data_IF_380296758161
#
_entry.id   IF_380296758161
#
_cell.length_a   1.000
_cell.length_b   1.000
_cell.length_c   1.000
_cell.angle_alpha   90.00
_cell.angle_beta   90.00
_cell.angle_gamma   90.00
#
_symmetry.space_group_name_H-M   'P 1'
#
loop_
_entity.id
_entity.type
_entity.pdbx_description
1 polymer ?
#
# COMPACT_ATOMS: atom_id res chain seq x y z
N UNK A 1 29.90 -48.11 -50.76
CA UNK A 1 29.46 -47.78 -51.89
C UNK A 1 28.14 -47.94 -52.34
N UNK A 2 27.22 -47.27 -53.50
CA UNK A 2 26.50 -45.89 -52.53
C UNK A 2 25.05 -45.60 -53.38
N UNK A 3 24.23 -44.81 -53.11
CA UNK A 3 24.40 -43.38 -53.70
C UNK A 3 23.03 -43.03 -52.48
N UNK A 4 23.23 -41.76 -51.89
CA UNK A 4 23.04 -40.20 -52.65
C UNK A 4 21.54 -39.89 -53.13
N UNK A 5 20.57 -39.20 -53.09
CA UNK A 5 20.22 -37.79 -52.63
C UNK A 5 18.69 -36.95 -52.72
N UNK A 6 18.45 -36.19 -51.81
CA UNK A 6 18.87 -35.16 -50.93
C UNK A 6 17.76 -34.34 -50.65
N UNK A 7 18.24 -33.55 -49.35
CA UNK A 7 17.22 -32.28 -49.13
C UNK A 7 15.67 -32.25 -48.80
N UNK A 8 14.38 -31.55 -48.16
CA UNK A 8 14.76 -30.20 -47.79
C UNK A 8 14.07 -30.15 -46.45
N UNK A 9 14.68 -29.26 -44.84
CA UNK A 9 14.29 -28.58 -44.34
C UNK A 9 12.96 -27.98 -44.43
N UNK A 10 12.43 -27.59 -43.51
CA UNK A 10 12.21 -25.81 -43.01
C UNK A 10 11.70 -25.89 -41.59
N UNK A 11 12.41 -24.79 -40.92
CA UNK A 11 11.84 -23.70 -39.42
C UNK A 11 11.81 -24.39 -38.17
N UNK A 12 12.54 -23.63 -37.41
CA UNK A 12 12.84 -23.37 -36.02
C UNK A 12 11.29 -22.31 -35.83
N UNK A 13 11.19 -21.53 -34.95
CA UNK A 13 11.87 -21.62 -33.41
C UNK A 13 10.73 -21.55 -32.39
N UNK A 14 11.48 -21.65 -30.93
CA UNK A 14 11.76 -20.99 -29.84
C UNK A 14 12.06 -21.52 -28.73
N UNK A 15 12.99 -21.20 -28.08
CA UNK A 15 13.34 -20.47 -27.18
C UNK A 15 12.39 -20.24 -25.98
N UNK A 16 12.14 -20.49 -25.29
CA UNK A 16 11.62 -20.68 -23.87
C UNK A 16 12.85 -20.33 -22.85
N UNK A 17 13.15 -19.01 -22.22
CA UNK A 17 14.19 -19.07 -21.59
C UNK A 17 13.27 -18.41 -20.48
N UNK A 18 13.17 -19.42 -19.50
CA UNK A 18 12.91 -19.96 -17.97
C UNK A 18 13.77 -18.92 -17.53
N UNK A 19 13.43 -17.21 -17.56
CA UNK A 19 13.80 -16.04 -16.76
C UNK A 19 13.08 -16.13 -15.05
N UNK A 20 13.17 -17.06 -14.27
CA UNK A 20 12.44 -16.78 -13.28
C UNK A 20 13.47 -15.88 -12.55
N UNK A 21 13.00 -15.01 -12.04
CA UNK A 21 13.26 -13.77 -11.88
C UNK A 21 14.02 -13.74 -10.45
N UNK A 22 14.46 -12.45 -10.30
CA UNK A 22 15.73 -12.66 -9.28
C UNK A 22 14.88 -12.39 -8.09
N UNK A 23 14.81 -13.05 -6.81
CA UNK A 23 14.18 -12.25 -5.74
C UNK A 23 13.96 -11.22 -5.65
N UNK A 24 13.28 -10.51 -5.43
CA UNK A 24 12.76 -8.92 -4.65
C UNK A 24 12.84 -9.10 -3.68
N UNK A 25 13.82 -9.75 -2.63
CA UNK A 25 14.00 -9.68 -1.36
C UNK A 25 14.85 -8.21 -0.80
N UNK A 26 12.97 -7.58 -1.04
CA UNK A 26 13.06 -5.94 -0.29
C UNK A 26 14.37 -6.57 0.98
N UNK A 27 15.53 -5.71 0.79
CA UNK A 27 15.76 -5.24 2.63
C UNK A 27 14.50 -4.89 3.47
N UNK A 28 14.65 -4.90 4.52
CA UNK A 28 13.51 -4.51 5.25
C UNK A 28 14.73 -3.43 6.13
N UNK A 29 14.79 -2.29 5.15
CA UNK A 29 15.38 -1.40 5.80
C UNK A 29 14.87 -1.12 6.94
N UNK A 30 15.56 -1.00 7.90
CA UNK A 30 15.53 -0.64 9.53
C UNK A 30 15.37 0.80 9.59
N UNK A 31 14.23 1.28 8.94
CA UNK A 31 13.92 2.61 9.29
C UNK A 31 13.74 3.04 11.17
N UNK A 32 14.57 3.86 11.26
CA UNK A 32 14.76 4.24 12.98
C UNK A 32 13.58 4.46 13.41
N UNK A 33 13.39 4.60 14.37
CA UNK A 33 12.25 5.04 15.33
C UNK A 33 11.74 6.70 14.87
N UNK A 34 11.48 7.02 13.93
CA UNK A 34 11.03 8.06 13.47
C UNK A 34 9.83 8.68 14.17
N UNK A 35 9.40 9.78 14.75
CA UNK A 35 8.94 10.10 15.78
C UNK A 35 7.86 11.14 15.39
N UNK A 36 6.89 11.27 14.43
CA UNK A 36 6.49 12.24 13.42
C UNK A 36 5.94 13.32 14.91
N UNK A 37 5.41 14.71 15.09
CA UNK A 37 5.07 15.05 15.68
C UNK A 37 3.35 14.93 15.45
N UNK A 38 2.60 14.97 16.54
CA UNK A 38 1.22 14.52 16.34
C UNK A 38 0.55 15.43 15.56
N UNK A 39 0.87 16.98 15.64
CA UNK A 39 0.30 17.89 15.33
C UNK A 39 0.43 17.75 13.61
N UNK A 40 1.80 17.48 13.01
CA UNK A 40 2.15 17.29 12.00
C UNK A 40 1.54 16.20 10.93
N UNK A 41 1.31 14.64 12.10
CA UNK A 41 0.07 13.62 11.34
C UNK A 41 -0.86 14.22 11.55
N UNK A 42 -1.81 14.89 12.47
CA UNK A 42 -2.90 15.36 12.33
C UNK A 42 -3.46 16.51 11.55
N UNK A 43 -2.56 17.17 11.15
CA UNK A 43 -2.45 17.90 9.31
C UNK A 43 -2.55 16.99 8.03
N UNK A 44 -1.67 16.45 8.25
CA UNK A 44 -1.37 15.84 6.88
C UNK A 44 -2.82 14.58 6.61
N UNK A 45 -3.32 14.24 7.45
CA UNK A 45 -4.74 13.24 7.43
C UNK A 45 -5.69 14.17 6.67
N UNK A 46 -5.71 15.27 6.76
CA UNK A 46 -6.88 16.10 5.78
C UNK A 46 -6.82 15.62 4.31
N UNK A 47 -5.53 14.52 4.01
CA UNK A 47 -5.98 14.70 2.49
C UNK A 47 -6.19 13.14 2.08
N UNK A 48 -6.36 12.40 3.49
CA UNK A 48 -7.45 10.96 3.11
C UNK A 48 -8.60 11.10 2.92
N UNK A 49 -9.27 10.37 2.39
CA UNK A 49 -10.74 10.32 1.57
C UNK A 49 -11.66 9.27 2.81
N UNK A 50 -10.94 7.99 2.40
CA UNK A 50 -11.37 6.91 2.86
C UNK A 50 -10.08 6.14 3.69
N UNK A 51 -10.40 5.45 4.70
CA UNK A 51 -9.37 3.84 5.13
C UNK A 51 -9.91 3.11 6.07
N UNK A 52 -9.95 2.11 4.48
CA UNK A 52 -10.15 0.42 4.60
C UNK A 52 -9.43 -0.31 5.45
N UNK A 53 -9.80 -0.85 6.17
CA UNK A 53 -9.29 -2.41 6.96
C UNK A 53 -9.92 -3.27 6.91
N UNK A 54 -9.42 -3.85 6.38
CA UNK A 54 -9.96 -5.95 6.35
C UNK A 54 -9.25 -6.93 7.11
N UNK A 55 -9.64 -7.05 8.17
CA UNK A 55 -8.96 -8.09 8.69
C UNK A 55 -10.05 -9.62 9.39
N UNK A 56 -9.81 -10.58 9.30
CA UNK A 56 -10.12 -11.61 10.32
C UNK A 56 -9.52 -11.10 11.63
N UNK A 57 -10.68 -11.21 12.83
CA UNK A 57 -10.31 -10.97 14.35
C UNK A 57 -9.83 -12.35 15.03
N UNK A 58 -9.47 -13.40 14.38
CA UNK A 58 -8.88 -14.68 14.38
C UNK A 58 -7.90 -14.97 13.99
N UNK A 59 -7.49 -14.25 13.11
CA UNK A 59 -6.03 -14.51 12.31
C UNK A 59 -4.92 -13.77 13.56
N UNK A 60 -3.96 -14.86 13.75
CA UNK A 60 -2.73 -14.05 14.49
C UNK A 60 -1.86 -12.56 13.36
N UNK A 61 -2.14 -12.58 12.19
CA UNK A 61 -0.84 -11.78 11.38
C UNK A 61 -2.01 -10.39 11.48
N UNK A 62 -3.54 -10.42 11.81
CA UNK A 62 -4.07 -9.46 12.11
C UNK A 62 -3.76 -8.62 13.06
N UNK A 63 -2.64 -8.17 13.99
CA UNK A 63 -2.67 -7.63 14.82
C UNK A 63 -2.23 -5.98 14.01
N UNK A 64 -1.10 -5.85 13.57
CA UNK A 64 -1.32 -4.98 12.58
C UNK A 64 -2.39 -3.65 11.93
N UNK A 65 -3.09 -4.45 11.50
CA UNK A 65 -4.49 -3.76 11.26
C UNK A 65 -5.50 -3.37 12.21
N UNK A 66 -5.39 -4.61 13.44
CA UNK A 66 -6.33 -4.00 14.88
C UNK A 66 -5.68 -2.98 15.52
N UNK A 67 -4.64 -2.89 15.92
CA UNK A 67 -3.74 -1.59 16.11
C UNK A 67 -4.12 0.06 14.99
N UNK A 68 -3.59 -0.34 13.86
CA UNK A 68 -3.41 0.62 13.01
C UNK A 68 -5.35 1.48 13.19
N UNK A 69 -6.50 0.30 13.06
CA UNK A 69 -7.75 0.68 13.36
C UNK A 69 -7.94 1.37 14.42
N UNK A 70 -7.10 1.70 15.91
CA UNK A 70 -7.24 1.88 16.88
C UNK A 70 -6.45 2.87 16.66
N UNK A 71 -5.50 3.28 15.85
CA UNK A 71 -4.54 4.32 15.33
C UNK A 71 -5.60 5.34 15.14
N UNK A 72 -6.04 4.98 13.61
CA UNK A 72 -6.97 5.82 13.02
C UNK A 72 -8.44 6.15 13.43
N UNK A 73 -8.85 5.68 14.84
CA UNK A 73 -9.93 6.18 15.18
C UNK A 73 -9.45 7.18 16.34
N UNK A 74 -8.40 7.28 16.34
CA UNK A 74 -8.30 8.40 17.53
C UNK A 74 -9.15 10.17 17.22
N UNK A 75 -9.54 10.04 18.39
CA UNK A 75 -10.56 11.42 17.96
C UNK A 75 -9.25 12.39 17.54
N UNK A 76 -8.21 12.99 17.90
CA UNK A 76 -7.42 13.99 16.61
C UNK A 76 -7.76 13.85 15.19
N UNK A 77 -7.80 13.07 14.76
CA UNK A 77 -8.06 12.64 12.93
C UNK A 77 -9.53 12.79 12.95
N UNK A 78 -10.28 12.54 13.57
CA UNK A 78 -11.55 13.03 13.20
C UNK A 78 -11.61 14.85 13.48
N UNK A 79 -11.49 15.62 14.39
CA UNK A 79 -11.47 16.38 14.52
C UNK A 79 -10.51 17.60 13.03
N UNK A 80 -9.62 16.72 12.59
CA UNK A 80 -9.01 17.84 11.56
C UNK A 80 -9.48 17.11 10.47
N UNK A 81 -10.25 16.01 10.51
CA UNK A 81 -10.54 15.40 8.77
C UNK A 81 -12.24 14.79 9.15
N UNK A 82 -13.12 15.98 9.86
CA UNK A 82 -14.04 15.57 9.53
C UNK A 82 -15.40 14.27 8.35
N UNK A 83 -14.64 14.22 7.05
CA UNK A 83 -15.23 14.01 5.80
C UNK A 83 -14.66 12.66 5.74
N UNK A 84 -12.97 11.70 6.81
CA UNK A 84 -12.74 10.69 6.77
C UNK A 84 -14.04 9.61 7.18
N UNK A 85 -13.57 8.67 6.24
CA UNK A 85 -14.65 7.60 6.17
C UNK A 85 -13.43 6.55 6.69
N UNK A 86 -13.91 5.90 7.91
CA UNK A 86 -13.34 5.15 7.98
C UNK A 86 -13.68 3.26 8.07
N UNK A 87 -13.67 2.49 7.56
CA UNK A 87 -14.22 1.09 6.96
C UNK A 87 -13.55 0.12 8.16
N UNK A 88 -14.26 -0.94 8.48
CA UNK A 88 -13.71 -1.98 9.00
C UNK A 88 -14.84 -2.94 8.62
N UNK A 89 -13.80 -3.91 7.80
CA UNK A 89 -14.61 -5.02 7.38
C UNK A 89 -14.00 -6.61 8.03
N UNK A 90 -14.30 -6.96 8.78
CA UNK A 90 -14.70 -7.67 10.13
C UNK A 90 -14.77 -9.33 9.18
N UNK A 91 -14.02 -10.15 8.50
CA UNK A 91 -14.38 -11.32 7.71
C UNK A 91 -13.70 -12.45 8.37
N UNK A 92 -14.43 -13.60 8.22
CA UNK A 92 -14.34 -14.70 8.72
C UNK A 92 -13.30 -15.98 7.98
N UNK A 93 -12.65 -15.31 6.41
CA UNK A 93 -12.16 -15.56 5.74
C UNK A 93 -11.08 -16.17 5.92
N UNK A 94 -10.01 -17.38 6.03
CA UNK A 94 -8.12 -17.20 5.92
C UNK A 94 -7.65 -16.21 4.85
N UNK A 95 -8.37 -14.96 4.16
CA UNK A 95 -7.44 -13.97 3.39
C UNK A 95 -6.57 -12.97 4.72
N UNK A 96 -5.07 -12.65 4.37
CA UNK A 96 -4.75 -12.13 4.71
C UNK A 96 -5.00 -10.81 5.32
N UNK A 97 -4.91 -9.77 5.77
CA UNK A 97 -5.57 -8.58 6.54
C UNK A 97 -4.92 -8.04 5.50
N UNK A 98 -5.75 -6.82 4.92
CA UNK A 98 -5.50 -5.54 3.94
C UNK A 98 -5.67 -4.46 4.46
N UNK A 99 -5.13 -3.34 4.33
CA UNK A 99 -4.94 -1.93 4.46
C UNK A 99 -5.67 -1.15 3.38
N UNK A 100 -6.67 -0.70 2.54
CA UNK A 100 -6.60 -0.11 1.44
C UNK A 100 -6.99 2.02 1.97
N UNK A 101 -6.10 2.44 1.41
CA UNK A 101 -6.36 4.22 1.82
C UNK A 101 -6.73 4.93 0.24
N UNK A 102 -7.57 5.41 0.42
CA UNK A 102 -7.88 6.62 -0.85
C UNK A 102 -7.74 8.14 -0.57
N UNK A 103 -7.11 8.70 -1.39
CA UNK A 103 -6.57 10.11 -1.19
C UNK A 103 -7.43 11.10 -1.83
N UNK A 104 -7.35 12.19 -1.62
CA UNK A 104 -8.43 13.52 -2.39
C UNK A 104 -7.78 13.59 -3.66
N UNK A 105 -6.83 13.64 -4.05
CA UNK A 105 -6.18 13.34 -5.05
C UNK A 105 -7.00 12.07 -6.16
N UNK A 106 -7.18 11.29 -5.58
CA UNK A 106 -7.74 10.24 -6.51
C UNK A 106 -7.17 9.04 -6.47
N UNK A 107 -5.89 9.12 -5.77
CA UNK A 107 -4.94 7.95 -5.55
C UNK A 107 -5.07 6.82 -4.03
N UNK A 108 -4.94 5.63 -4.74
CA UNK A 108 -4.82 4.31 -3.63
C UNK A 108 -3.73 4.34 -3.63
N UNK A 109 -3.54 3.34 -2.51
CA UNK A 109 -2.10 3.02 -1.65
C UNK A 109 -3.35 1.47 -1.30
N UNK A 110 -2.62 0.54 -1.01
CA UNK A 110 -3.07 -0.68 -0.59
C UNK A 110 -1.60 -1.39 -0.04
N UNK A 111 -2.12 -2.10 0.88
CA UNK A 111 -0.72 -2.93 1.72
C UNK A 111 -1.38 -4.33 2.29
N UNK A 112 -0.60 -5.14 2.61
CA UNK A 112 -0.34 -6.17 2.77
C UNK A 112 -0.43 -5.90 4.90
N UNK A 113 -1.29 -5.77 5.31
CA UNK A 113 -1.16 -5.86 6.97
C UNK A 113 -0.16 -6.62 7.32
N UNK A 114 -0.41 -7.97 7.44
CA UNK A 114 0.87 -8.93 7.35
C UNK A 114 2.04 -8.95 7.89
N UNK A 115 3.05 -8.33 6.53
CA UNK A 115 4.70 -8.00 6.24
C UNK A 115 4.25 -6.69 7.00
N UNK A 116 4.08 -5.62 7.08
CA UNK A 116 4.09 -4.42 8.04
C UNK A 116 3.72 -4.33 9.43
N UNK A 117 4.04 -3.30 10.36
CA UNK A 117 3.78 -2.69 11.41
C UNK A 117 2.66 -1.34 11.15
N UNK A 118 1.81 -1.69 12.28
CA UNK A 118 1.27 -0.33 11.85
C UNK A 118 1.49 0.55 12.09
N UNK A 119 3.02 1.09 12.83
CA UNK A 119 3.84 2.09 12.56
C UNK A 119 4.19 2.68 11.17
N UNK A 120 4.45 1.24 10.52
CA UNK A 120 5.30 1.70 9.54
C UNK A 120 4.15 1.69 8.26
N UNK A 121 2.49 1.56 8.26
CA UNK A 121 1.64 1.51 7.73
C UNK A 121 1.25 3.45 7.62
N UNK A 122 1.12 3.50 8.92
CA UNK A 122 0.97 4.66 9.11
C UNK A 122 2.00 5.45 8.88
N UNK A 123 3.15 5.48 8.46
CA UNK A 123 4.05 6.12 7.61
C UNK A 123 4.45 6.04 6.43
N UNK A 124 4.02 4.88 5.96
CA UNK A 124 3.75 5.31 4.09
C UNK A 124 2.53 6.22 3.83
N UNK A 125 1.28 6.18 4.59
CA UNK A 125 0.61 7.00 4.38
C UNK A 125 0.79 8.44 4.60
N UNK A 126 1.54 8.78 5.70
CA UNK A 126 2.35 10.10 6.04
C UNK A 126 2.74 10.69 4.88
N UNK A 127 3.81 9.75 4.62
CA UNK A 127 4.91 10.22 3.05
C UNK A 127 4.53 10.45 1.97
N UNK A 128 3.38 9.73 1.51
CA UNK A 128 2.22 10.12 0.55
C UNK A 128 1.30 10.79 0.53
N UNK A 129 0.66 11.36 1.83
CA UNK A 129 0.17 12.41 1.74
C UNK A 129 1.03 14.04 1.95
N UNK A 130 2.38 14.13 2.06
CA UNK A 130 3.04 14.73 2.44
C UNK A 130 3.21 15.27 0.82
N UNK A 131 4.10 14.06 -0.33
CA UNK A 131 3.98 14.34 -1.27
C UNK A 131 2.31 14.84 -1.90
N UNK A 132 1.53 14.28 -1.62
CA UNK A 132 0.24 15.24 -1.68
C UNK A 132 0.04 16.61 -1.68
N UNK A 133 0.78 17.34 -0.44
CA UNK A 133 0.13 18.10 0.53
C UNK A 133 1.23 18.66 -0.42
N UNK A 134 3.01 18.79 -1.02
CA UNK A 134 3.86 19.74 -1.66
C UNK A 134 3.32 19.70 -3.59
N UNK A 135 2.10 18.60 -3.92
CA UNK A 135 1.97 18.86 -5.25
C UNK A 135 0.80 20.08 -5.44
N UNK A 136 0.09 19.95 -4.28
CA UNK A 136 -1.26 20.83 -4.26
C UNK A 136 -0.59 22.37 -3.88
N UNK A 137 0.70 22.51 -3.48
CA UNK A 137 1.12 23.92 -2.87
C UNK A 137 1.80 24.17 -4.37
N UNK A 138 2.69 23.80 -5.14
CA UNK A 138 2.83 23.52 -6.54
C UNK A 138 1.45 24.18 -7.43
N UNK A 139 0.64 23.32 -7.33
CA UNK A 139 -0.48 23.24 -8.45
C UNK A 139 -1.48 24.79 -7.61
N UNK A 140 -0.90 25.39 -7.01
CA UNK A 140 -1.56 26.29 -6.22
C UNK A 140 -3.30 26.17 -5.54
N UNK A 141 -3.23 24.97 -5.71
CA UNK A 141 -4.78 24.50 -4.91
C UNK A 141 -4.86 24.36 -3.20
N UNK A 142 -5.84 24.43 -3.24
CA UNK A 142 -5.86 24.67 -1.30
C UNK A 142 -7.11 22.85 -1.34
N UNK A 143 -6.61 22.63 -0.01
CA UNK A 143 -7.63 21.40 0.33
C UNK A 143 -9.15 21.38 0.44
N UNK A 144 -9.33 22.98 1.10
CA UNK A 144 -10.93 23.09 1.57
C UNK A 144 -12.07 23.51 0.12
N UNK A 145 -11.32 23.23 -1.62
CA UNK A 145 -11.75 23.09 -2.35
C UNK A 145 -12.04 21.77 -3.10
N UNK A 146 -11.72 20.79 -1.88
CA UNK A 146 -12.13 19.56 -2.25
C UNK A 146 -13.00 18.65 -1.43
#
# INVERSE_FOLDING_TARGET
RPNHCVAQQITTPSSETALLSPLLFLSKVTMGVFKFSKEATTHLFKYIRVFQIQFNPFDGRSGSAKELLRQVKAERFKKSNPKLDIKADVTGTPNPPHVTVNFVDGSERIFDSSEYEARELLHEVYMHAENINIQFEIDGKSIDDM
#
